data_IF_301430128602
#
_entry.id   IF_301430128602
#
_cell.length_a   1.000
_cell.length_b   1.000
_cell.length_c   1.000
_cell.angle_alpha   90.00
_cell.angle_beta   90.00
_cell.angle_gamma   90.00
#
_symmetry.space_group_name_H-M   'P 1'
#
loop_
_entity.id
_entity.type
_entity.pdbx_description
1 polymer ?
#
# COMPACT_ATOMS: atom_id res chain seq x y z
N UNK A 1 6.55 -19.35 7.30
CA UNK A 1 7.88 -18.57 7.96
C UNK A 1 7.52 -16.79 8.23
N UNK A 2 5.97 -16.46 7.69
CA UNK A 2 5.91 -15.00 8.55
C UNK A 2 4.15 -14.79 8.83
N UNK A 3 3.32 -15.80 8.75
CA UNK A 3 2.18 -15.98 9.09
C UNK A 3 1.88 -15.77 10.87
N UNK A 4 3.09 -16.29 11.60
CA UNK A 4 3.26 -16.32 12.73
C UNK A 4 3.41 -15.11 13.60
N UNK A 5 3.37 -14.11 13.08
CA UNK A 5 4.05 -12.61 14.02
C UNK A 5 2.96 -11.47 14.31
N UNK A 6 1.34 -11.62 13.09
CA UNK A 6 0.38 -10.79 13.39
C UNK A 6 1.04 -9.16 13.09
N UNK A 7 1.95 -9.04 12.43
CA UNK A 7 2.70 -8.15 11.42
C UNK A 7 2.30 -7.45 10.02
N UNK A 8 1.49 -6.27 10.48
CA UNK A 8 1.12 -5.56 9.24
C UNK A 8 1.90 -5.25 8.18
N UNK A 9 1.21 -5.55 6.69
CA UNK A 9 2.10 -5.95 5.31
C UNK A 9 3.16 -4.96 5.36
N UNK A 10 4.84 -5.60 5.33
CA UNK A 10 5.70 -4.68 5.19
C UNK A 10 5.74 -4.41 4.10
N UNK A 11 7.50 -3.18 3.84
CA UNK A 11 7.53 -2.29 2.66
C UNK A 11 8.13 -3.47 1.38
N UNK A 12 8.23 -4.78 1.29
CA UNK A 12 8.67 -5.69 0.40
C UNK A 12 6.96 -5.77 -0.12
N UNK A 13 5.87 -6.16 0.60
CA UNK A 13 4.91 -6.25 -0.01
C UNK A 13 3.97 -4.96 -0.94
N UNK A 14 4.57 -3.41 -0.20
CA UNK A 14 4.06 -2.22 -1.41
C UNK A 14 4.67 -2.45 -2.86
N UNK A 15 6.04 -2.79 -2.27
CA UNK A 15 6.99 -2.78 -4.00
C UNK A 15 6.35 -3.52 -4.72
N UNK A 16 5.79 -5.40 -4.03
CA UNK A 16 5.34 -6.05 -5.01
C UNK A 16 3.72 -5.49 -5.79
N UNK A 17 3.16 -5.23 -4.69
CA UNK A 17 1.60 -4.46 -5.18
C UNK A 17 2.23 -3.33 -6.33
N UNK A 18 3.02 -2.46 -6.20
CA UNK A 18 2.93 -1.59 -7.08
C UNK A 18 3.58 -1.84 -8.50
N UNK A 19 4.95 -2.79 -8.16
CA UNK A 19 5.51 -3.68 -9.46
C UNK A 19 4.38 -4.19 -10.20
N UNK A 20 3.76 -4.82 -9.68
CA UNK A 20 2.71 -5.76 -10.24
C UNK A 20 1.70 -5.26 -11.26
N UNK A 21 1.63 -4.42 -10.67
CA UNK A 21 0.31 -3.10 -10.36
C UNK A 21 0.55 -2.29 -12.28
N UNK A 22 2.20 -2.17 -12.22
CA UNK A 22 2.43 -1.30 -13.15
C UNK A 22 3.04 -2.28 -14.65
N UNK A 23 2.86 -2.94 -14.36
CA UNK A 23 3.51 -4.65 -15.14
C UNK A 23 1.71 -5.06 -15.78
N UNK A 24 0.78 -5.00 -15.32
CA UNK A 24 -0.57 -5.40 -15.88
C UNK A 24 -0.79 -4.34 -16.29
N UNK A 25 -0.63 -3.17 -16.16
CA UNK A 25 -0.98 -1.87 -17.22
C UNK A 25 0.16 -1.53 -17.90
N UNK A 26 1.54 -1.84 -18.23
CA UNK A 26 2.04 -1.45 -19.17
C UNK A 26 2.23 -2.16 -20.06
N UNK A 27 1.89 -3.87 -19.86
CA UNK A 27 1.33 -4.79 -20.63
C UNK A 27 0.12 -4.97 -21.72
N UNK A 28 -0.60 -4.15 -21.09
CA UNK A 28 -1.84 -4.06 -22.15
C UNK A 28 -1.93 -2.58 -22.91
N UNK A 29 -1.00 -1.66 -22.14
CA UNK A 29 -0.55 -0.26 -23.04
C UNK A 29 0.43 -1.00 -24.40
N UNK A 30 1.34 -1.44 -24.34
CA UNK A 30 2.03 -2.14 -25.46
C UNK A 30 1.59 -2.78 -26.42
N UNK A 31 0.40 -4.19 -26.09
CA UNK A 31 -0.35 -4.39 -26.64
C UNK A 31 -1.55 -3.49 -27.36
N UNK A 32 -1.37 -2.13 -27.26
CA UNK A 32 -3.10 -0.72 -27.67
C UNK A 32 -4.11 -1.71 -27.54
N UNK A 33 -4.19 -2.12 -26.00
CA UNK A 33 -5.74 -1.78 -25.48
C UNK A 33 -6.10 -0.85 -25.57
N UNK A 34 -7.79 -1.02 -25.87
CA UNK A 34 -8.81 -0.01 -26.18
C UNK A 34 -9.19 0.53 -24.56
N UNK A 35 -9.67 1.67 -24.20
CA UNK A 35 -10.02 2.00 -22.56
C UNK A 35 -11.12 1.26 -22.22
N UNK A 36 -11.88 0.22 -22.42
CA UNK A 36 -12.53 -0.53 -21.87
C UNK A 36 -11.68 -1.56 -21.43
N UNK A 37 -11.06 -2.22 -22.29
CA UNK A 37 -10.07 -3.30 -21.92
C UNK A 37 -9.13 -2.91 -20.54
N UNK A 38 -8.29 -1.32 -20.83
CA UNK A 38 -7.76 -1.07 -19.44
C UNK A 38 -8.53 -0.89 -18.50
N UNK A 39 -9.77 0.00 -18.19
CA UNK A 39 -10.81 -0.16 -17.36
C UNK A 39 -10.69 -1.39 -16.75
N UNK A 40 -11.15 -2.43 -17.33
CA UNK A 40 -11.80 -3.64 -16.60
C UNK A 40 -10.39 -4.24 -15.88
N UNK A 41 -8.86 -4.13 -16.36
CA UNK A 41 -7.74 -4.54 -15.75
C UNK A 41 -7.54 -3.66 -14.74
N UNK A 42 -8.19 -2.47 -14.22
CA UNK A 42 -8.05 -1.28 -13.32
C UNK A 42 -8.62 -1.77 -12.07
N UNK A 43 -10.06 -1.86 -12.79
CA UNK A 43 -10.87 -2.52 -11.60
C UNK A 43 -10.42 -3.50 -11.04
N UNK A 44 -9.83 -4.74 -12.36
CA UNK A 44 -9.38 -6.25 -11.44
C UNK A 44 -8.10 -5.89 -10.14
N UNK A 45 -7.33 -4.95 -10.67
CA UNK A 45 -6.37 -4.63 -9.61
C UNK A 45 -6.39 -4.20 -8.43
N UNK A 46 -7.47 -3.20 -8.59
CA UNK A 46 -8.40 -2.48 -7.32
C UNK A 46 -8.88 -3.38 -6.55
N UNK A 47 -9.73 -4.45 -7.56
CA UNK A 47 -10.55 -5.62 -6.36
C UNK A 47 -9.80 -6.49 -5.51
N UNK A 48 -8.59 -6.70 -6.70
CA UNK A 48 -7.31 -7.67 -5.65
C UNK A 48 -7.18 -7.35 -4.75
N UNK A 49 -6.19 -6.03 -4.56
CA UNK A 49 -5.59 -4.95 -3.34
C UNK A 49 -6.43 -4.93 -2.47
N UNK A 50 -8.15 -4.78 -2.77
CA UNK A 50 -8.95 -5.06 -1.86
C UNK A 50 -8.85 -6.04 -1.09
N UNK A 51 -9.05 -7.27 -1.52
CA UNK A 51 -8.65 -8.90 -1.07
C UNK A 51 -7.47 -8.50 -0.19
N UNK A 52 -6.42 -8.20 -0.66
CA UNK A 52 -5.45 -8.22 -0.06
C UNK A 52 -4.94 -7.51 1.26
N UNK A 53 -5.98 -6.06 0.90
CA UNK A 53 -6.19 -5.07 2.20
C UNK A 53 -6.91 -5.57 3.60
N UNK A 54 -8.26 -6.34 3.18
CA UNK A 54 -8.62 -7.23 4.24
C UNK A 54 -8.44 -8.12 4.85
N UNK A 55 -7.71 -8.65 3.97
CA UNK A 55 -6.43 -10.03 4.40
C UNK A 55 -5.59 -8.98 5.70
N UNK A 56 -4.91 -7.63 5.86
CA UNK A 56 -4.16 -7.18 6.35
C UNK A 56 -4.54 -7.02 7.69
N UNK A 57 -6.17 -6.59 7.83
CA UNK A 57 -7.28 -6.04 9.13
C UNK A 57 -7.13 -7.06 9.83
N UNK A 58 -6.75 -6.59 11.16
CA UNK A 58 -6.56 -7.77 12.04
C UNK A 58 -8.12 -7.26 13.24
N UNK A 59 -8.93 -7.62 13.84
CA UNK A 59 -9.91 -7.50 14.84
C UNK A 59 -9.67 -7.90 15.89
N UNK A 60 -9.38 -7.27 16.95
CA UNK A 60 -8.75 -7.46 18.58
C UNK A 60 -10.25 -8.00 19.20
N UNK A 61 -10.27 -8.25 20.27
CA UNK A 61 -11.19 -8.36 21.19
C UNK A 61 -12.07 -7.43 21.48
N UNK A 62 -12.10 -6.21 21.27
CA UNK A 62 -12.39 -5.04 21.35
C UNK A 62 -13.16 -4.20 19.84
N UNK A 63 -14.20 -3.79 19.71
CA UNK A 63 -14.56 -2.66 18.73
C UNK A 63 -13.56 -1.60 18.09
N UNK A 64 -12.20 -1.55 19.19
CA UNK A 64 -11.65 -0.41 19.18
C UNK A 64 -10.72 -0.64 18.45
N UNK A 65 -9.75 -1.56 18.84
CA UNK A 65 -9.07 -2.73 18.42
C UNK A 65 -8.33 -2.89 16.94
N UNK A 66 -8.83 -2.30 16.34
CA UNK A 66 -8.29 -3.04 14.68
C UNK A 66 -7.04 -2.31 14.13
N UNK A 67 -6.51 -3.28 13.70
CA UNK A 67 -4.76 -2.96 13.52
C UNK A 67 -4.98 -3.29 11.92
N UNK A 68 -4.00 -2.51 11.10
CA UNK A 68 -3.56 -2.99 9.80
C UNK A 68 -4.75 -2.01 8.97
N UNK A 69 -5.46 -1.04 9.24
CA UNK A 69 -6.31 -0.28 8.62
C UNK A 69 -5.26 0.50 7.55
N UNK A 70 -3.84 1.34 8.35
CA UNK A 70 -3.58 2.14 7.62
C UNK A 70 -2.33 1.26 6.45
N UNK A 71 -2.10 0.38 6.69
CA UNK A 71 -1.16 -0.93 6.16
C UNK A 71 -2.24 -1.64 4.67
N UNK A 72 -3.52 -1.72 5.25
CA UNK A 72 -4.31 -2.02 4.12
C UNK A 72 -4.59 -0.81 3.08
N UNK A 73 -4.39 0.92 3.41
CA UNK A 73 -4.73 1.80 2.53
C UNK A 73 -3.32 2.34 2.46
N UNK A 74 -2.21 2.07 2.86
CA UNK A 74 -1.06 1.99 1.75
C UNK A 74 -0.78 0.66 0.53
N UNK A 75 -1.42 -0.13 0.91
CA UNK A 75 -1.28 -1.21 -0.16
C UNK A 75 -2.27 -0.54 -1.22
N UNK A 76 -3.15 -0.14 -0.82
CA UNK A 76 -4.10 0.17 -2.04
C UNK A 76 -3.75 1.45 -3.11
N UNK A 77 -3.19 2.53 -1.77
CA UNK A 77 -2.15 3.40 -2.79
C UNK A 77 -0.90 3.26 -3.13
N UNK A 78 -0.64 2.10 -3.04
CA UNK A 78 0.83 1.79 -3.68
C UNK A 78 0.21 0.85 -4.71
N UNK A 79 -0.56 0.71 -5.20
CA UNK A 79 -1.73 -0.15 -6.66
C UNK A 79 -1.68 0.99 -7.10
N UNK A 80 -2.76 2.04 -6.80
CA UNK A 80 -2.65 2.92 -7.67
C UNK A 80 -1.61 3.76 -8.39
N UNK A 81 -0.57 4.40 -7.32
CA UNK A 81 0.74 4.83 -7.80
C UNK A 81 1.20 3.54 -9.26
N UNK A 82 0.86 2.46 -8.86
CA UNK A 82 2.08 1.43 -9.75
C UNK A 82 0.96 1.42 -11.13
N UNK A 83 -0.25 1.64 -11.24
CA UNK A 83 -1.20 2.16 -12.35
C UNK A 83 -0.83 3.36 -13.10
N UNK A 84 -0.67 4.41 -12.68
CA UNK A 84 -0.22 5.83 -12.97
C UNK A 84 0.77 5.25 -13.82
N UNK A 85 2.07 4.72 -13.28
CA UNK A 85 3.23 4.60 -13.62
C UNK A 85 2.70 3.65 -15.13
N UNK A 86 2.08 2.58 -14.94
CA UNK A 86 1.87 1.95 -15.68
C UNK A 86 1.26 2.36 -17.02
N UNK A 87 0.60 3.54 -16.55
CA UNK A 87 -0.37 4.37 -18.39
C UNK A 87 0.97 5.47 -18.50
N UNK A 88 2.19 5.26 -18.07
CA UNK A 88 3.09 6.49 -18.48
C UNK A 88 2.60 7.97 -17.80
N UNK A 89 1.72 7.61 -16.85
CA UNK A 89 1.79 9.13 -16.45
C UNK A 89 2.61 9.45 -14.93
N UNK A 90 3.60 9.76 -15.50
CA UNK A 90 4.70 10.01 -13.97
C UNK A 90 4.82 11.65 -13.32
N UNK A 91 3.87 12.23 -13.85
CA UNK A 91 3.78 13.40 -13.18
C UNK A 91 2.86 12.99 -11.93
N UNK A 92 1.63 12.47 -12.28
CA UNK A 92 0.44 12.01 -11.52
C UNK A 92 1.23 10.75 -10.34
N UNK A 93 2.38 9.72 -10.78
CA UNK A 93 3.03 8.56 -9.92
C UNK A 93 3.24 9.55 -8.68
N UNK A 94 4.20 10.93 -9.67
CA UNK A 94 4.82 11.45 -8.34
C UNK A 94 3.90 12.18 -7.36
N UNK A 95 3.51 13.27 -7.86
CA UNK A 95 2.58 13.97 -7.27
C UNK A 95 1.56 12.24 -6.08
N UNK A 96 1.21 12.31 -6.42
CA UNK A 96 0.51 10.63 -6.04
C UNK A 96 1.64 10.23 -4.77
N UNK A 97 2.36 10.39 -5.04
CA UNK A 97 3.61 9.37 -4.17
C UNK A 97 3.85 10.52 -2.70
N UNK A 98 4.31 11.66 -3.57
CA UNK A 98 4.10 12.75 -2.64
C UNK A 98 3.35 13.25 -1.38
N UNK A 99 2.08 13.13 -2.49
CA UNK A 99 0.61 13.18 -0.96
C UNK A 99 0.72 12.19 -0.09
N UNK A 100 0.48 10.81 -0.45
CA UNK A 100 0.62 10.04 0.15
C UNK A 100 1.51 9.82 1.22
N UNK A 101 2.94 10.45 1.21
CA UNK A 101 4.16 10.54 2.07
C UNK A 101 3.55 11.32 3.03
N UNK A 102 3.60 12.62 2.53
CA UNK A 102 2.98 13.71 3.49
C UNK A 102 1.57 13.17 4.05
N UNK A 103 0.43 12.10 3.80
CA UNK A 103 -0.59 11.85 4.61
C UNK A 103 0.25 10.89 5.24
N UNK A 104 1.14 9.95 5.37
CA UNK A 104 1.26 9.08 6.39
C UNK A 104 2.67 9.25 7.45
N UNK A 105 3.20 10.51 6.94
CA UNK A 105 4.04 10.82 7.82
C UNK A 105 3.96 11.79 8.21
N UNK A 106 3.55 12.87 7.56
CA UNK A 106 3.09 14.58 8.04
C UNK A 106 1.95 14.61 9.38
N UNK A 107 0.62 13.92 8.98
CA UNK A 107 -0.34 13.97 9.67
C UNK A 107 -0.12 13.44 11.11
N UNK A 108 0.36 12.08 11.19
CA UNK A 108 0.57 11.72 13.00
C UNK A 108 1.53 13.10 13.45
N UNK A 109 2.29 13.61 12.66
CA UNK A 109 3.26 14.34 13.34
C UNK A 109 2.52 15.78 13.72
N UNK A 110 1.36 16.16 12.98
CA UNK A 110 -0.19 17.56 13.11
C UNK A 110 -0.51 16.84 14.50
N UNK A 111 -0.82 15.94 14.28
CA UNK A 111 -2.27 15.47 15.15
C UNK A 111 -1.72 14.81 16.57
N UNK A 112 -0.34 14.33 16.66
CA UNK A 112 0.49 13.99 17.91
C UNK A 112 1.75 14.78 18.66
N UNK A 113 1.97 15.93 19.33
CA UNK A 113 3.16 16.72 19.11
C UNK A 113 4.01 15.71 19.73
N UNK A 114 3.54 14.42 20.58
CA UNK A 114 4.54 14.08 21.37
C UNK A 114 5.32 12.34 21.18
N UNK A 115 4.71 12.30 19.68
CA UNK A 115 5.12 10.99 19.03
C UNK A 115 6.81 10.70 19.21
N UNK A 116 7.62 9.99 20.66
CA UNK A 116 8.84 9.97 20.69
C UNK A 116 9.08 8.99 19.81
N UNK A 117 10.13 8.80 18.81
CA UNK A 117 10.30 7.77 18.19
C UNK A 117 11.02 7.19 18.85
N UNK A 118 10.96 6.08 19.56
CA UNK A 118 11.73 5.23 20.98
C UNK A 118 12.77 4.36 20.17
N UNK A 119 13.95 4.91 20.13
CA UNK A 119 15.30 4.24 19.61
C UNK A 119 15.12 2.82 19.37
N UNK A 120 15.61 1.97 18.85
CA UNK A 120 15.42 0.33 18.43
C UNK A 120 15.92 -0.34 19.53
N UNK A 121 16.03 -0.77 20.75
CA UNK A 121 16.82 -1.27 21.63
C UNK A 121 17.64 -2.69 21.00
N UNK A 122 18.38 -2.10 21.17
CA UNK A 122 19.99 -2.81 20.51
C UNK A 122 20.25 -4.32 21.35
N UNK A 123 19.46 -4.54 22.35
CA UNK A 123 19.35 -5.45 23.25
C UNK A 123 18.44 -6.52 23.49
N UNK A 124 17.38 -6.59 22.78
CA UNK A 124 16.43 -7.54 22.48
C UNK A 124 16.85 -9.29 22.52
N UNK A 125 17.04 -9.79 23.21
CA UNK A 125 17.25 -11.22 23.49
C UNK A 125 15.96 -12.19 23.30
N UNK A 126 15.58 -11.83 22.04
CA UNK A 126 14.69 -12.79 21.36
C UNK A 126 15.31 -14.33 21.35
N UNK A 127 14.42 -15.55 21.79
CA UNK A 127 14.66 -16.63 22.13
C UNK A 127 14.95 -16.95 20.48
#
# INVERSE_FOLDING_TARGET
>A
EREVMGKAAGIRTHMLVCLGAAIFVMALEQDGAEADAMSRVIQGIAAGVGFLGAGTILKGQNISDVKGLTTAAGLWASAAIGVAVGLGREATAVLSTVVVLVVLHLMPLMVDPNVKVKPDDENDPRP
#
